data_IF_002873928421
#
_entry.id   IF_002873928421
#
_cell.length_a   1.000
_cell.length_b   1.000
_cell.length_c   1.000
_cell.angle_alpha   90.00
_cell.angle_beta   90.00
_cell.angle_gamma   90.00
#
_symmetry.space_group_name_H-M   'P 1'
#
loop_
_entity.id
_entity.type
_entity.pdbx_description
1 polymer ?
#
# COMPACT_ATOMS: atom_id res chain seq x y z
N UNK A 1 29.49 17.05 -36.29
CA UNK A 1 27.78 17.01 -36.63
C UNK A 1 27.19 15.48 -36.03
N UNK A 2 28.27 14.42 -36.77
CA UNK A 2 27.07 12.93 -36.94
C UNK A 2 27.63 12.78 -35.19
N UNK A 3 28.52 12.73 -34.83
CA UNK A 3 28.65 12.32 -32.89
C UNK A 3 28.07 13.01 -32.07
N UNK A 4 27.49 14.23 -32.53
CA UNK A 4 26.66 15.25 -32.05
C UNK A 4 25.30 15.04 -31.94
N UNK A 5 24.33 15.04 -32.76
CA UNK A 5 23.00 14.31 -33.27
C UNK A 5 23.24 12.83 -32.67
N UNK A 6 23.94 12.15 -32.52
CA UNK A 6 24.42 10.69 -31.57
C UNK A 6 23.93 10.90 -29.95
N UNK A 7 24.84 11.77 -29.82
CA UNK A 7 24.90 12.63 -28.04
C UNK A 7 23.67 12.85 -27.82
N UNK A 8 23.20 13.56 -28.35
CA UNK A 8 21.56 14.21 -28.42
C UNK A 8 21.06 12.86 -28.47
N UNK A 9 20.84 12.21 -29.04
CA UNK A 9 19.80 11.17 -29.26
C UNK A 9 19.68 10.27 -28.21
N UNK A 10 21.31 10.21 -27.15
CA UNK A 10 21.79 9.17 -26.78
C UNK A 10 20.95 10.21 -24.92
N UNK A 11 21.10 11.64 -25.12
CA UNK A 11 20.52 12.08 -24.06
C UNK A 11 19.29 12.31 -23.73
N UNK A 12 18.18 11.97 -24.90
CA UNK A 12 16.58 12.22 -25.19
C UNK A 12 16.48 10.70 -24.96
N UNK A 13 17.03 9.44 -25.48
CA UNK A 13 16.92 8.25 -24.55
C UNK A 13 16.83 8.07 -23.53
N UNK A 14 17.98 8.10 -22.77
CA UNK A 14 18.41 7.98 -21.36
C UNK A 14 17.29 8.86 -20.47
N UNK A 15 16.77 10.36 -20.44
CA UNK A 15 15.96 11.00 -20.46
C UNK A 15 14.74 10.19 -20.75
N UNK A 16 14.65 9.76 -21.58
CA UNK A 16 12.66 9.06 -21.89
C UNK A 16 13.02 7.60 -20.82
N UNK A 17 14.62 6.83 -20.59
CA UNK A 17 14.52 5.67 -19.89
C UNK A 17 14.10 5.85 -18.04
N UNK A 18 14.97 7.35 -17.98
CA UNK A 18 14.56 7.90 -16.49
C UNK A 18 13.09 8.14 -16.12
N UNK A 19 12.23 9.09 -17.19
CA UNK A 19 10.86 8.96 -17.22
C UNK A 19 10.24 8.16 -16.71
N UNK A 20 10.72 6.77 -18.22
CA UNK A 20 9.75 4.89 -18.28
C UNK A 20 9.83 4.83 -16.52
N UNK A 21 10.97 4.76 -15.71
CA UNK A 21 11.64 4.09 -14.68
C UNK A 21 10.78 5.27 -13.41
N UNK A 22 10.47 5.97 -13.46
CA UNK A 22 9.75 6.90 -12.49
C UNK A 22 8.15 6.58 -12.77
N UNK A 23 7.74 6.75 -13.70
CA UNK A 23 5.96 6.18 -14.12
C UNK A 23 6.13 4.34 -13.59
N UNK A 24 7.19 3.73 -13.77
CA UNK A 24 6.69 1.91 -13.30
C UNK A 24 6.74 2.46 -11.89
N UNK A 25 7.81 2.99 -11.38
CA UNK A 25 7.94 2.40 -9.60
C UNK A 25 6.44 3.52 -9.13
N UNK A 26 5.93 4.50 -9.98
CA UNK A 26 4.77 4.83 -9.31
C UNK A 26 3.34 4.29 -9.79
N UNK A 27 3.53 3.12 -10.58
CA UNK A 27 2.36 2.80 -10.95
C UNK A 27 2.78 1.07 -9.94
N UNK A 28 3.74 1.23 -9.37
CA UNK A 28 3.90 -0.18 -8.05
C UNK A 28 3.57 0.26 -7.29
N UNK A 29 3.91 1.51 -6.67
CA UNK A 29 3.13 1.96 -5.33
C UNK A 29 1.98 2.33 -5.45
N UNK A 30 0.55 2.72 -6.50
CA UNK A 30 -0.44 2.82 -6.71
C UNK A 30 -0.73 1.64 -6.67
N UNK A 31 -0.14 0.22 -7.07
CA UNK A 31 -1.25 -1.12 -7.14
C UNK A 31 -0.49 -1.87 -5.49
N UNK A 32 0.30 -1.26 -5.29
CA UNK A 32 0.08 -1.88 -3.73
C UNK A 32 0.03 -0.92 -2.91
N UNK A 33 -0.61 0.35 -2.60
CA UNK A 33 -1.65 1.08 -2.22
C UNK A 33 -3.61 0.25 -2.39
N UNK A 34 -3.47 -0.01 -3.57
CA UNK A 34 -4.68 -0.55 -3.58
C UNK A 34 -4.83 -1.37 -3.15
N UNK A 35 -4.05 -2.97 -3.12
CA UNK A 35 -3.70 -3.80 -2.19
C UNK A 35 -4.14 -3.58 -0.35
N UNK A 36 -3.11 -2.61 -0.12
CA UNK A 36 -3.28 -2.01 1.47
C UNK A 36 -4.58 -1.58 1.68
N UNK A 37 -5.02 -0.61 0.76
CA UNK A 37 -6.12 -0.14 1.12
C UNK A 37 -7.33 -1.11 0.86
N UNK A 38 -7.61 -1.74 0.09
CA UNK A 38 -8.93 -3.03 -0.07
C UNK A 38 -8.67 -3.92 1.33
N UNK A 39 -6.82 -4.08 1.53
CA UNK A 39 -6.88 -4.86 3.13
C UNK A 39 -7.03 -4.00 4.25
N UNK A 40 -7.07 -2.92 4.70
CA UNK A 40 -6.47 -1.91 5.70
C UNK A 40 -6.87 -2.58 6.81
N UNK A 41 -8.18 -2.95 6.76
CA UNK A 41 -8.42 -3.43 8.35
C UNK A 41 -8.11 -4.54 8.73
N UNK A 42 -7.69 -5.35 7.99
CA UNK A 42 -6.78 -7.00 8.30
C UNK A 42 -4.94 -6.41 8.83
N UNK A 43 -4.85 -5.39 8.09
CA UNK A 43 -3.76 -5.27 8.09
C UNK A 43 -3.19 -4.69 9.54
N UNK A 44 -4.17 -3.38 9.60
CA UNK A 44 -4.40 -2.67 11.14
C UNK A 44 -4.54 -3.41 12.27
N UNK A 45 -5.43 -4.50 11.99
CA UNK A 45 -5.71 -5.38 13.02
C UNK A 45 -4.25 -6.48 13.65
N UNK A 46 -3.83 -6.64 12.21
CA UNK A 46 -2.23 -7.69 12.22
C UNK A 46 -1.30 -6.81 13.09
N UNK A 47 -1.48 -5.60 12.57
CA UNK A 47 -0.50 -4.78 13.50
C UNK A 47 -0.74 -4.33 15.23
N UNK A 48 -1.90 -4.13 15.35
CA UNK A 48 -2.40 -3.94 16.69
C UNK A 48 -2.27 -5.47 17.41
N UNK A 49 -2.32 -6.73 16.93
CA UNK A 49 -2.09 -7.66 17.31
C UNK A 49 -0.34 -8.06 17.88
N UNK A 50 0.35 -7.57 16.47
CA UNK A 50 1.44 -7.67 16.66
C UNK A 50 1.98 -6.72 17.75
N UNK A 51 1.77 -5.25 18.07
CA UNK A 51 1.63 -4.72 18.48
C UNK A 51 1.40 -5.41 20.37
N UNK A 52 0.49 -5.90 20.11
CA UNK A 52 -0.41 -6.23 21.74
C UNK A 52 0.84 -8.02 22.11
N UNK A 53 1.21 -8.50 21.28
CA UNK A 53 2.03 -9.64 21.20
C UNK A 53 3.52 -9.48 21.34
N UNK A 54 4.10 -8.27 21.09
CA UNK A 54 5.40 -7.78 21.62
C UNK A 54 5.48 -6.60 22.16
N UNK A 55 6.26 -6.82 23.55
CA UNK A 55 6.31 -5.72 24.50
C UNK A 55 6.89 -4.26 23.59
N UNK A 56 6.55 -3.43 24.39
CA UNK A 56 6.47 -1.89 23.87
C UNK A 56 8.03 -1.54 23.30
N UNK A 57 9.09 -2.15 24.33
CA UNK A 57 10.55 -2.06 24.10
C UNK A 57 11.25 -2.34 22.43
N UNK A 58 10.56 -3.78 22.14
CA UNK A 58 10.65 -4.79 20.83
C UNK A 58 10.53 -3.59 19.58
N UNK A 59 11.42 -3.98 18.58
CA UNK A 59 11.04 -3.27 17.15
C UNK A 59 9.83 -3.91 16.47
N UNK A 60 9.63 -4.73 16.67
CA UNK A 60 8.30 -5.81 16.34
C UNK A 60 7.28 -4.01 16.56
N UNK A 61 6.89 -3.95 17.89
CA UNK A 61 6.35 -3.22 18.65
C UNK A 61 6.44 -1.49 17.45
N UNK A 62 7.54 -1.31 17.69
CA UNK A 62 7.87 0.19 17.20
C UNK A 62 7.69 0.05 15.00
N UNK A 63 7.64 -0.72 14.64
CA UNK A 63 7.65 -1.16 13.32
C UNK A 63 6.03 -1.21 12.95
N UNK A 64 5.05 -1.73 13.86
CA UNK A 64 4.03 -1.91 14.01
C UNK A 64 3.30 -0.65 14.54
N UNK A 65 3.62 0.07 14.97
CA UNK A 65 3.54 1.49 15.70
C UNK A 65 3.26 2.64 14.61
N UNK A 66 4.51 2.44 14.24
CA UNK A 66 4.65 3.53 12.83
C UNK A 66 4.33 3.39 11.74
N UNK A 67 4.07 1.36 11.28
CA UNK A 67 3.49 1.40 10.00
C UNK A 67 2.56 2.39 9.32
N UNK A 68 1.69 2.99 10.08
CA UNK A 68 0.24 3.81 9.50
C UNK A 68 0.57 5.13 9.01
N UNK A 69 1.62 5.48 9.50
CA UNK A 69 2.42 7.15 9.32
C UNK A 69 2.89 6.99 7.83
N UNK A 70 3.85 5.72 7.59
CA UNK A 70 4.79 5.00 6.90
C UNK A 70 4.10 4.59 5.23
N UNK A 71 3.16 4.17 5.62
CA UNK A 71 1.71 4.09 4.64
C UNK A 71 1.46 5.07 4.13
N UNK A 72 0.94 5.94 4.97
CA UNK A 72 0.06 7.34 4.48
C UNK A 72 1.44 8.39 3.95
N UNK A 73 2.50 8.09 4.17
CA UNK A 73 3.38 9.16 3.44
C UNK A 73 3.93 9.13 1.68
N UNK A 74 4.17 7.78 1.96
CA UNK A 74 4.08 6.88 0.49
C UNK A 74 3.00 7.11 -0.80
N UNK A 75 1.70 7.37 -0.13
CA UNK A 75 0.40 7.36 -1.00
C UNK A 75 0.71 8.66 -1.40
N UNK A 76 0.29 8.72 -3.01
CA UNK A 76 -0.22 9.65 -3.86
C UNK A 76 -1.10 10.76 -3.32
N UNK A 77 -0.98 11.55 -3.53
CA UNK A 77 -2.34 13.07 -2.66
C UNK A 77 -3.62 12.44 -3.11
N UNK A 78 -3.84 12.06 -4.13
CA UNK A 78 -5.95 11.64 -4.76
C UNK A 78 -5.70 10.54 -3.96
N UNK A 79 -5.09 9.78 -3.37
CA UNK A 79 -5.52 7.92 -2.70
C UNK A 79 -5.32 8.49 -1.07
N UNK A 80 -4.50 9.85 -0.78
CA UNK A 80 -4.73 10.27 0.86
C UNK A 80 -6.21 10.80 1.36
N UNK A 81 -7.14 11.14 -0.11
CA UNK A 81 -8.59 11.79 0.65
C UNK A 81 -9.42 11.01 1.04
N UNK A 82 -9.44 9.62 1.02
CA UNK A 82 -10.21 8.22 1.15
C UNK A 82 -10.21 8.49 2.49
N UNK A 83 -11.39 8.46 3.30
CA UNK A 83 -11.14 8.01 4.59
C UNK A 83 -11.66 6.38 4.68
N UNK A 84 -10.87 6.27 5.99
CA UNK A 84 -11.02 4.89 6.43
C UNK A 84 -11.36 4.34 7.46
N UNK A 85 -12.44 4.11 7.79
CA UNK A 85 -13.28 3.57 8.98
C UNK A 85 -12.48 3.79 10.01
N UNK A 86 -13.18 4.42 10.85
CA UNK A 86 -12.66 5.32 12.31
C UNK A 86 -12.59 4.22 13.24
N UNK A 87 -13.57 2.97 13.21
CA UNK A 87 -13.51 1.85 13.86
C UNK A 87 -12.87 0.56 13.77
N UNK A 88 -12.28 0.57 12.87
CA UNK A 88 -11.40 -0.76 12.44
C UNK A 88 -11.97 -2.19 12.88
N UNK A 89 -11.97 -2.54 14.18
CA UNK A 89 -12.12 -3.40 14.61
C UNK A 89 -13.72 -3.73 13.98
N UNK A 90 -14.78 -2.77 14.21
CA UNK A 90 -16.14 -2.84 13.95
C UNK A 90 -15.97 -3.12 12.18
N UNK A 91 -15.25 -2.73 11.40
CA UNK A 91 -15.06 -2.28 10.06
C UNK A 91 -14.24 -4.32 9.93
N UNK A 92 -14.08 -4.38 10.20
CA UNK A 92 -13.05 -6.02 10.28
C UNK A 92 -13.83 -7.38 10.70
N UNK A 93 -14.29 -7.19 11.48
CA UNK A 93 -15.70 -7.81 11.94
C UNK A 93 -17.19 -7.86 10.93
N UNK A 94 -17.69 -6.66 10.77
CA UNK A 94 -18.44 -6.69 9.67
C UNK A 94 -18.32 -7.43 8.18
N UNK A 95 -16.72 -7.52 8.07
CA UNK A 95 -15.80 -7.95 6.53
C UNK A 95 -15.85 -9.74 6.93
N UNK A 96 -15.68 -9.97 7.90
CA UNK A 96 -15.56 -11.55 8.01
C UNK A 96 -17.08 -11.86 8.04
N UNK A 97 -18.21 -11.49 8.49
CA UNK A 97 -19.43 -11.79 9.01
C UNK A 97 -19.77 -11.29 7.23
N UNK A 98 -19.80 -10.36 6.44
CA UNK A 98 -20.17 -10.65 5.68
C UNK A 98 -19.50 -11.50 4.20
N UNK A 99 -18.07 -11.73 4.46
CA UNK A 99 -17.77 -12.72 3.68
C UNK A 99 -17.66 -14.19 3.50
N UNK A 100 -18.12 -14.42 5.47
CA UNK A 100 -18.25 -15.14 5.94
C UNK A 100 -19.93 -16.02 5.09
N UNK A 101 -20.87 -14.67 4.92
CA UNK A 101 -22.14 -14.91 4.88
C UNK A 101 -22.22 -15.17 2.88
N UNK A 102 -21.57 -14.42 2.51
CA UNK A 102 -21.20 -14.51 1.05
C UNK A 102 -20.89 -15.91 0.50
N UNK A 103 -19.88 -16.80 0.90
CA UNK A 103 -19.19 -17.42 0.89
C UNK A 103 -19.45 -18.95 1.40
N UNK A 104 -20.72 -18.79 2.45
CA UNK A 104 -22.05 -19.84 2.74
C UNK A 104 -23.11 -19.87 1.68
N UNK A 105 -23.23 -18.45 0.96
CA UNK A 105 -24.13 -18.40 -0.07
C UNK A 105 -24.17 -18.99 -1.77
N UNK A 106 -22.61 -19.06 -1.53
CA UNK A 106 -21.96 -19.42 -2.91
C UNK A 106 -21.35 -20.76 -2.89
N UNK A 107 -21.92 -22.02 -1.58
CA UNK A 107 -21.69 -23.09 -1.30
C UNK A 107 -20.23 -23.55 -0.26
N UNK A 108 -19.58 -22.28 -0.25
CA UNK A 108 -17.66 -22.67 0.13
C UNK A 108 -18.05 -22.50 1.56
N UNK A 109 -18.23 -23.98 1.87
CA UNK A 109 -18.48 -24.32 3.68
C UNK A 109 -18.74 -25.75 4.09
#
# INVERSE_FOLDING_TARGET
MVAEEWQQRIEALENQVKGLESALRQTAIDAAFVYIRSNWSLIRWRLVREQDQSGEGSEIYKRANNAETVINHHLARNLREVRLEPQPMDAAYRWCIETTATLQQNGYT
#
